data_IF_648400849641
#
_entry.id   IF_648400849641
#
_cell.length_a   1.000
_cell.length_b   1.000
_cell.length_c   1.000
_cell.angle_alpha   90.00
_cell.angle_beta   90.00
_cell.angle_gamma   90.00
#
_symmetry.space_group_name_H-M   'P 1'
#
loop_
_entity.id
_entity.type
_entity.pdbx_description
1 polymer ?
#
# COMPACT_ATOMS: atom_id res chain seq x y z
N UNK A 1 0.09 9.29 -6.36
CA UNK A 1 0.12 11.05 -6.10
C UNK A 1 -0.10 11.03 -7.69
N UNK A 2 -0.41 12.30 -8.09
CA UNK A 2 0.10 13.30 -9.37
C UNK A 2 1.44 12.92 -9.79
N UNK A 3 1.98 12.86 -8.89
CA UNK A 3 3.03 12.24 -9.64
C UNK A 3 3.96 11.48 -9.86
N UNK A 4 3.47 10.04 -10.01
CA UNK A 4 3.11 8.75 -10.17
C UNK A 4 4.26 8.37 -8.96
N UNK A 5 3.98 8.43 -8.00
CA UNK A 5 4.47 8.14 -6.52
C UNK A 5 3.79 7.39 -5.90
N UNK A 6 3.81 6.50 -5.39
CA UNK A 6 2.80 5.38 -4.50
C UNK A 6 2.92 5.15 -2.82
N UNK A 7 2.05 5.15 -2.55
CA UNK A 7 2.21 5.06 -0.91
C UNK A 7 2.27 3.92 -0.70
N UNK A 8 3.30 4.09 0.88
CA UNK A 8 3.22 2.73 1.57
C UNK A 8 3.20 3.07 2.80
N UNK A 9 2.96 2.07 3.70
CA UNK A 9 2.65 2.45 5.16
C UNK A 9 3.38 1.25 5.67
N UNK A 10 3.55 1.88 7.20
CA UNK A 10 3.72 1.22 8.26
C UNK A 10 2.80 0.70 9.43
N UNK A 11 2.39 -0.62 9.57
CA UNK A 11 2.03 -0.79 10.63
C UNK A 11 2.22 -1.58 12.08
N UNK A 12 2.29 -0.57 12.78
CA UNK A 12 2.66 -0.24 14.22
C UNK A 12 2.71 -1.81 14.68
N UNK A 13 2.33 -3.09 14.68
CA UNK A 13 2.63 -4.07 14.85
C UNK A 13 3.77 -4.86 14.16
N UNK A 14 4.46 -4.39 12.87
CA UNK A 14 4.88 -4.93 11.97
C UNK A 14 6.61 -4.56 12.67
N UNK A 15 7.45 -5.79 12.33
CA UNK A 15 9.05 -5.34 12.59
C UNK A 15 9.42 -3.77 11.96
N UNK A 16 10.16 -3.15 12.22
CA UNK A 16 10.78 -1.70 11.93
C UNK A 16 11.21 -1.96 10.45
N UNK A 17 10.99 -0.65 9.76
CA UNK A 17 10.96 -0.54 8.34
C UNK A 17 10.01 -1.44 7.22
N UNK A 18 9.27 -2.33 7.89
CA UNK A 18 8.29 -3.17 7.13
C UNK A 18 6.76 -1.98 6.90
N UNK A 19 6.97 -2.26 5.61
CA UNK A 19 5.97 -1.74 4.79
C UNK A 19 5.07 -2.51 3.63
N UNK A 20 3.86 -1.73 3.58
CA UNK A 20 3.05 -2.26 2.80
C UNK A 20 1.76 -1.42 2.13
N UNK A 21 1.05 -1.91 1.42
CA UNK A 21 0.20 -1.26 0.70
C UNK A 21 -0.96 -1.31 2.08
N UNK A 22 -2.42 0.17 1.66
CA UNK A 22 -3.40 0.03 3.38
C UNK A 22 -3.87 -1.30 2.79
N UNK A 23 -4.74 -1.72 3.91
CA UNK A 23 -5.31 -2.84 3.73
C UNK A 23 -6.67 -3.05 4.70
N UNK A 24 -8.15 -2.98 4.30
CA UNK A 24 -8.54 -3.47 5.70
C UNK A 24 -10.26 -4.31 5.18
N UNK A 25 -11.12 -4.25 5.93
CA UNK A 25 -11.86 -5.28 5.85
C UNK A 25 -13.07 -4.51 5.13
N UNK A 26 -13.79 -5.70 4.21
CA UNK A 26 -15.18 -5.01 3.59
C UNK A 26 -16.05 -5.21 4.35
N UNK A 27 -16.86 -4.06 5.08
CA UNK A 27 -18.04 -4.33 5.50
C UNK A 27 -19.22 -4.88 5.26
N UNK A 28 -20.41 -5.34 5.86
CA UNK A 28 -21.19 -5.81 5.60
C UNK A 28 -22.61 -4.91 4.76
N UNK A 29 -22.72 -5.01 3.71
CA UNK A 29 -23.53 -4.14 2.66
C UNK A 29 -22.81 -3.28 1.86
N UNK A 30 -21.80 -2.94 2.52
CA UNK A 30 -20.45 -2.30 1.54
C UNK A 30 -20.04 -2.61 0.23
N UNK A 31 -19.49 -1.96 -0.66
CA UNK A 31 -18.86 -2.47 -1.78
C UNK A 31 -17.25 -2.63 -1.85
N UNK A 32 -16.21 -3.18 -2.55
CA UNK A 32 -15.43 -3.31 -2.25
C UNK A 32 -14.77 -2.13 -2.48
N UNK A 33 -15.22 -1.55 -3.78
CA UNK A 33 -14.26 0.05 -3.84
C UNK A 33 -14.70 1.27 -3.03
N UNK A 34 -15.81 1.25 -2.71
CA UNK A 34 -16.19 1.83 -0.98
C UNK A 34 -15.31 1.62 0.08
N UNK A 35 -15.22 0.14 -0.01
CA UNK A 35 -14.33 -0.17 1.15
C UNK A 35 -12.93 0.72 1.29
N UNK A 36 -12.26 0.69 0.28
CA UNK A 36 -11.06 1.06 -0.35
C UNK A 36 -10.88 2.49 0.20
N UNK A 37 -11.79 3.74 -0.26
CA UNK A 37 -11.78 4.85 -0.18
C UNK A 37 -12.29 5.22 1.67
N UNK A 38 -12.98 4.32 2.16
CA UNK A 38 -13.44 4.64 3.50
C UNK A 38 -11.99 3.93 4.24
N UNK A 39 -11.14 2.85 4.00
CA UNK A 39 -9.96 2.33 5.04
C UNK A 39 -8.96 3.95 4.59
N UNK A 40 -8.97 3.58 3.55
CA UNK A 40 -7.70 5.15 2.70
C UNK A 40 -7.84 6.44 4.08
N UNK A 41 -9.13 6.81 3.81
CA UNK A 41 -9.59 8.04 4.66
C UNK A 41 -9.75 8.10 5.97
N UNK A 42 -9.79 6.53 6.71
CA UNK A 42 -9.86 6.31 8.15
C UNK A 42 -8.19 6.14 8.59
N UNK A 43 -7.48 5.64 7.65
CA UNK A 43 -6.18 5.22 8.39
C UNK A 43 -5.29 6.49 8.25
N UNK A 44 -5.21 7.25 6.80
CA UNK A 44 -4.52 7.89 6.64
C UNK A 44 -4.77 9.30 6.33
N UNK A 45 -6.54 9.58 5.64
CA UNK A 45 -6.88 10.96 6.21
C UNK A 45 -6.69 11.44 4.40
N UNK A 46 -6.07 10.44 3.66
CA UNK A 46 -6.06 10.78 1.91
C UNK A 46 -7.27 10.53 1.62
N UNK A 47 -8.22 11.51 0.58
CA UNK A 47 -9.08 11.29 -0.30
C UNK A 47 -8.76 10.57 -1.77
N UNK A 48 -9.55 9.63 -2.06
CA UNK A 48 -9.18 9.33 -3.50
C UNK A 48 -10.16 9.09 -4.59
N UNK A 49 -9.35 9.10 -5.95
CA UNK A 49 -10.71 9.00 -7.14
C UNK A 49 -11.28 7.52 -7.03
N UNK A 50 -11.60 7.27 -8.07
CA UNK A 50 -12.61 6.02 -8.35
C UNK A 50 -11.48 4.83 -8.22
N UNK A 51 -11.45 3.77 -7.51
CA UNK A 51 -10.36 2.51 -7.48
C UNK A 51 -10.66 1.56 -8.67
N UNK A 52 -9.52 1.24 -9.37
CA UNK A 52 -9.75 0.27 -10.32
C UNK A 52 -9.58 -0.61 -9.70
N UNK A 53 -10.08 -2.04 -9.88
CA UNK A 53 -9.78 -3.31 -9.83
C UNK A 53 -8.66 -4.15 -10.37
N UNK A 54 -7.91 -4.54 -9.52
CA UNK A 54 -6.34 -5.21 -10.38
C UNK A 54 -6.34 -6.73 -10.35
N UNK A 55 -6.80 -7.41 -9.18
CA UNK A 55 -6.71 -8.61 -9.06
C UNK A 55 -7.27 -9.24 -7.76
N UNK A 56 -7.46 -10.27 -7.33
CA UNK A 56 -7.90 -11.09 -6.05
C UNK A 56 -6.75 -11.78 -5.80
N UNK A 57 -6.53 -12.39 -4.63
CA UNK A 57 -5.53 -13.29 -3.66
C UNK A 57 -6.17 -13.90 -2.78
N UNK A 58 -6.50 -15.39 -2.58
CA UNK A 58 -7.18 -15.93 -1.63
C UNK A 58 -6.32 -15.57 -0.56
N UNK A 59 -6.79 -15.82 0.46
CA UNK A 59 -5.92 -16.18 1.83
C UNK A 59 -6.71 -16.51 2.67
N UNK A 60 -6.58 -18.35 2.87
CA UNK A 60 -6.89 -19.53 3.21
C UNK A 60 -6.84 -19.28 5.05
N UNK A 61 -5.99 -18.47 5.36
CA UNK A 61 -5.42 -18.61 6.56
C UNK A 61 -5.98 -17.21 7.43
N UNK A 62 -7.30 -17.26 8.30
CA UNK A 62 -8.09 -18.12 8.18
C UNK A 62 -9.16 -18.43 6.88
N UNK A 63 -9.51 -17.09 6.28
CA UNK A 63 -10.54 -17.39 5.17
C UNK A 63 -10.88 -15.35 4.48
N UNK A 64 -10.02 -14.97 3.97
CA UNK A 64 -10.01 -13.96 3.19
C UNK A 64 -9.55 -14.24 1.69
N UNK A 65 -9.69 -12.95 1.09
CA UNK A 65 -9.85 -12.72 -0.37
C UNK A 65 -9.39 -11.21 -0.52
N UNK A 66 -8.10 -11.15 -0.51
CA UNK A 66 -7.67 -10.10 -0.83
C UNK A 66 -7.58 -9.78 -2.03
N UNK A 67 -8.59 -8.14 -2.26
CA UNK A 67 -9.21 -7.87 -3.26
C UNK A 67 -8.01 -6.23 -3.63
N UNK A 68 -7.38 -6.39 -4.85
CA UNK A 68 -6.44 -5.54 -4.99
C UNK A 68 -7.06 -4.20 -6.13
N UNK A 69 -6.71 -3.10 -5.67
CA UNK A 69 -7.30 -1.72 -6.09
C UNK A 69 -6.25 -0.62 -6.04
N UNK A 70 -6.48 -0.37 -7.65
CA UNK A 70 -5.52 1.18 -7.54
C UNK A 70 -6.08 2.17 -7.84
N UNK A 71 -5.47 3.56 -7.20
CA UNK A 71 -6.66 4.66 -7.34
C UNK A 71 -5.62 5.91 -7.20
N UNK A 72 -5.59 7.12 -7.67
CA UNK A 72 -5.21 7.64 -7.61
C UNK A 72 -5.58 9.13 -6.76
N UNK A 73 -4.84 9.61 -6.08
CA UNK A 73 -5.26 10.83 -5.19
C UNK A 73 -5.89 11.59 -5.00
N UNK A 74 -6.97 12.09 -4.99
CA UNK A 74 -8.02 14.02 -5.06
C UNK A 74 -6.69 14.95 -4.88
N UNK A 75 -5.65 14.93 -4.34
CA UNK A 75 -4.90 16.16 -4.19
C UNK A 75 -3.75 15.72 -4.90
N UNK A 76 -2.92 16.93 -5.42
CA UNK A 76 -1.63 16.57 -6.51
C UNK A 76 -0.80 16.00 -5.39
N UNK A 77 -0.47 16.29 -4.38
CA UNK A 77 0.85 16.03 -3.46
C UNK A 77 0.03 15.98 -2.14
N UNK A 78 -0.79 14.94 -1.35
CA UNK A 78 -1.37 14.74 0.02
C UNK A 78 -0.50 14.57 0.84
N UNK A 79 -0.58 15.15 1.98
CA UNK A 79 0.06 14.61 3.02
C UNK A 79 -0.34 13.66 3.90
N UNK A 80 0.08 12.54 4.11
CA UNK A 80 -0.83 11.56 5.16
C UNK A 80 -0.87 12.12 6.46
N UNK A 81 -1.86 11.46 6.72
CA UNK A 81 -1.79 11.63 8.68
C UNK A 81 -2.44 10.20 9.28
N UNK A 82 -1.46 9.60 9.53
CA UNK A 82 -1.85 8.44 10.14
C UNK A 82 -2.69 8.62 11.20
N UNK A 83 -4.11 7.59 11.27
CA UNK A 83 -3.99 7.48 13.12
C UNK A 83 -3.60 6.93 13.64
N UNK A 84 -2.46 6.54 13.73
CA UNK A 84 -1.47 6.53 15.36
C UNK A 84 -1.65 4.76 16.10
N UNK A 85 -3.26 4.00 15.14
CA UNK A 85 -3.54 3.36 16.02
C UNK A 85 -2.92 1.75 15.26
N UNK A 86 -3.61 2.21 13.90
CA UNK A 86 -2.99 0.74 12.94
C UNK A 86 -1.89 0.98 12.01
N UNK A 87 -1.91 2.31 11.97
CA UNK A 87 -0.72 3.06 10.85
C UNK A 87 0.13 4.24 11.65
N UNK A 88 1.55 3.48 11.85
CA UNK A 88 2.47 4.19 12.82
C UNK A 88 2.81 5.94 11.80
N UNK A 89 3.22 5.23 10.41
CA UNK A 89 3.55 6.19 9.78
C UNK A 89 3.31 6.15 8.02
N UNK A 90 3.03 6.80 7.16
CA UNK A 90 3.17 6.44 6.17
C UNK A 90 3.77 7.48 5.05
N UNK A 91 4.17 7.10 3.94
CA UNK A 91 4.70 7.71 2.99
C UNK A 91 4.59 7.81 1.23
N UNK A 92 4.83 8.21 0.65
CA UNK A 92 4.92 8.47 -1.09
C UNK A 92 6.40 8.15 -1.17
N UNK A 93 6.51 7.76 -2.39
CA UNK A 93 7.83 6.89 -2.67
C UNK A 93 8.13 6.81 -4.03
N UNK A 94 9.35 8.00 -4.67
CA UNK A 94 9.00 7.49 -6.62
C UNK A 94 9.61 5.86 -6.24
N UNK A 95 10.06 5.75 -7.70
CA UNK A 95 10.50 4.38 -7.45
C UNK A 95 12.19 4.60 -7.11
N UNK A 96 12.80 5.43 -7.51
CA UNK A 96 13.85 5.88 -6.94
C UNK A 96 14.54 5.31 -5.60
N UNK A 97 13.21 6.47 -5.19
CA UNK A 97 13.51 6.58 -3.64
C UNK A 97 12.67 5.18 -2.89
N UNK A 98 11.92 4.47 -3.77
CA UNK A 98 11.77 3.10 -2.98
C UNK A 98 12.97 1.92 -3.11
N UNK A 99 13.81 2.25 -4.37
CA UNK A 99 15.02 1.45 -4.45
C UNK A 99 15.88 1.99 -3.80
N UNK A 100 16.48 3.07 -3.58
CA UNK A 100 17.27 3.10 -2.44
C UNK A 100 17.31 3.16 -0.96
N UNK A 101 15.76 3.21 -0.97
CA UNK A 101 14.93 2.45 0.71
C UNK A 101 15.30 1.29 0.84
N UNK A 102 14.84 0.38 0.20
CA UNK A 102 15.16 -1.24 0.13
C UNK A 102 16.70 -1.91 0.02
N UNK A 103 17.45 -1.12 -0.73
CA UNK A 103 18.81 -1.61 -1.06
C UNK A 103 19.52 -0.99 0.25
N UNK A 104 19.21 0.24 0.73
CA UNK A 104 19.66 0.18 1.84
C UNK A 104 19.60 -0.49 3.36
N UNK A 105 18.42 -0.86 3.30
CA UNK A 105 17.81 -1.86 4.44
C UNK A 105 16.58 -0.92 5.49
N UNK A 106 16.47 -0.03 4.78
CA UNK A 106 15.71 1.23 5.34
C UNK A 106 14.15 1.14 5.50
N UNK A 107 14.10 0.25 3.94
CA UNK A 107 12.01 -0.01 3.89
C UNK A 107 12.84 -1.94 3.76
N UNK A 108 11.85 -2.28 4.43
CA UNK A 108 11.32 -3.74 3.95
C UNK A 108 10.20 -3.91 2.74
N UNK A 109 9.87 -4.54 2.14
CA UNK A 109 8.77 -4.47 1.45
C UNK A 109 8.00 -5.65 1.06
N UNK A 110 6.88 -5.60 0.95
CA UNK A 110 5.78 -7.09 1.23
C UNK A 110 6.65 -8.46 0.50
N UNK A 111 6.15 -8.95 1.27
CA UNK A 111 6.11 -10.65 0.81
C UNK A 111 6.02 -10.76 -0.39
N UNK A 112 6.90 -11.65 -1.32
CA UNK A 112 6.97 -11.71 -2.62
C UNK A 112 5.80 -12.55 -2.93
N UNK A 113 5.03 -13.40 -2.16
CA UNK A 113 3.84 -13.88 -2.73
C UNK A 113 2.69 -13.43 -2.05
N UNK A 114 2.66 -12.14 -2.09
CA UNK A 114 1.62 -11.33 -1.63
C UNK A 114 1.24 -10.37 -3.09
N UNK A 115 -0.19 -10.04 -2.52
CA UNK A 115 -0.91 -9.41 -3.74
C UNK A 115 -0.07 -8.20 -3.62
N UNK A 116 0.06 -7.15 -2.45
CA UNK A 116 0.53 -6.39 -1.98
C UNK A 116 1.49 -5.96 -3.41
N UNK A 117 2.84 -7.09 -2.87
CA UNK A 117 4.18 -7.08 -3.50
C UNK A 117 3.82 -7.38 -5.07
N UNK A 118 3.08 -7.81 -5.70
CA UNK A 118 2.76 -8.10 -7.32
C UNK A 118 1.92 -6.85 -7.85
N UNK A 119 1.22 -5.48 -6.68
CA UNK A 119 0.92 -4.48 -7.17
C UNK A 119 1.92 -4.10 -7.46
N UNK A 120 2.95 -3.80 -6.27
CA UNK A 120 3.88 -3.05 -6.15
C UNK A 120 5.08 -3.33 -7.09
N UNK A 121 5.23 -3.98 -7.76
CA UNK A 121 6.11 -4.82 -9.09
C UNK A 121 5.43 -4.17 -10.17
N UNK A 122 4.07 -3.95 -10.24
CA UNK A 122 3.35 -3.85 -11.50
C UNK A 122 3.83 -2.07 -11.75
N UNK A 123 3.55 -1.85 -10.58
CA UNK A 123 3.50 -0.23 -10.54
C UNK A 123 5.42 0.66 -10.76
N UNK A 124 6.09 -0.61 -10.06
CA UNK A 124 7.65 -0.44 -10.03
C UNK A 124 7.55 -0.57 -11.25
N UNK A 125 7.36 -1.14 -12.46
CA UNK A 125 7.43 -1.90 -13.88
C UNK A 125 8.99 -2.76 -14.15
N UNK A 126 8.47 -3.96 -13.36
CA UNK A 126 9.50 -4.73 -13.27
C UNK A 126 10.13 -5.28 -11.80
N UNK A 127 10.90 -6.53 -11.40
CA UNK A 127 11.00 -6.75 -9.91
C UNK A 127 11.94 -5.65 -8.91
N UNK A 128 11.26 -5.68 -7.73
CA UNK A 128 11.97 -4.95 -6.75
C UNK A 128 13.08 -5.24 -6.60
N UNK A 129 13.45 -4.01 -6.00
CA UNK A 129 15.24 -4.38 -5.95
C UNK A 129 15.67 -5.25 -4.71
N UNK A 130 16.59 -5.69 -3.92
CA UNK A 130 16.60 -6.26 -2.71
C UNK A 130 17.52 -6.09 -1.88
N UNK A 131 17.27 -6.06 -0.69
CA UNK A 131 18.47 -5.28 0.09
C UNK A 131 19.75 -5.70 -0.01
N UNK A 132 20.87 -4.47 -0.28
CA UNK A 132 21.96 -4.83 -0.34
C UNK A 132 22.44 -5.18 -1.69
N UNK A 133 21.80 -5.11 -2.66
CA UNK A 133 21.85 -4.76 -3.90
C UNK A 133 21.03 -4.05 -5.09
N UNK A 134 22.05 -3.31 -5.16
CA UNK A 134 21.59 -2.20 -6.33
C UNK A 134 21.42 -2.97 -7.62
#
# INVERSE_FOLDING_TARGET
DHRGRTLLAHNAAWEPGRVSVIAGFVEAGESPDRAVAREVGEEIAIGIGEPRYVGTQPWPFPRSQMMGYVARTLEESPAPAPDGAEIEWAGFYSRQELADAVVSGRLLAPGRSSIAYAMLRQWYGGELPLPGRA
#
